data_IF_173945319991
#
_entry.id   IF_173945319991
#
_cell.length_a   1.000
_cell.length_b   1.000
_cell.length_c   1.000
_cell.angle_alpha   90.00
_cell.angle_beta   90.00
_cell.angle_gamma   90.00
#
_symmetry.space_group_name_H-M   'P 1'
#
loop_
_entity.id
_entity.type
_entity.pdbx_description
1 polymer ?
#
# COMPACT_ATOMS: atom_id res chain seq x y z
N UNK A 1 -13.01 3.48 -13.12
CA UNK A 1 -11.79 2.68 -13.47
C UNK A 1 -11.99 1.35 -13.75
N UNK A 2 -11.08 0.63 -14.65
CA UNK A 2 -10.76 -0.96 -14.43
C UNK A 2 -9.94 -1.41 -13.49
N UNK A 3 -10.02 -2.86 -13.34
CA UNK A 3 -8.66 -3.18 -12.35
C UNK A 3 -7.44 -3.04 -13.44
N UNK A 4 -7.71 -3.30 -14.38
CA UNK A 4 -6.19 -3.28 -15.42
C UNK A 4 -5.48 -1.77 -15.13
N UNK A 5 -6.19 -0.92 -14.61
CA UNK A 5 -5.91 0.61 -15.07
C UNK A 5 -5.34 0.96 -13.89
N UNK A 6 -5.49 0.30 -12.46
CA UNK A 6 -5.06 0.62 -11.11
C UNK A 6 -4.14 1.51 -10.75
N UNK A 7 -3.24 0.16 -11.60
CA UNK A 7 -1.44 0.62 -11.48
C UNK A 7 -1.32 1.97 -12.08
N UNK A 8 -1.53 2.48 -13.14
CA UNK A 8 -1.54 3.70 -13.71
C UNK A 8 -2.18 4.62 -13.44
N UNK A 9 -3.09 4.66 -12.83
CA UNK A 9 -4.11 5.37 -12.24
C UNK A 9 -3.67 6.24 -11.00
N UNK A 10 -2.82 4.88 -10.20
CA UNK A 10 -2.18 5.30 -8.77
C UNK A 10 -1.04 5.62 -8.85
N UNK A 11 0.34 5.29 -10.06
CA UNK A 11 0.97 6.12 -10.66
C UNK A 11 0.93 7.41 -10.72
N UNK A 12 -0.21 7.79 -11.59
CA UNK A 12 -0.69 9.21 -12.02
C UNK A 12 -1.12 9.94 -10.55
N UNK A 13 -1.51 9.25 -9.65
CA UNK A 13 -2.06 9.93 -8.22
C UNK A 13 -0.80 10.26 -7.32
N UNK A 14 0.32 9.86 -7.29
CA UNK A 14 1.20 9.89 -6.82
C UNK A 14 1.97 10.86 -7.43
N UNK A 15 1.88 10.83 -8.80
CA UNK A 15 3.33 11.73 -9.80
C UNK A 15 2.21 12.96 -9.17
N UNK A 16 1.43 13.90 -9.10
CA UNK A 16 0.25 14.65 -9.03
C UNK A 16 0.85 14.96 -7.57
N UNK A 17 0.99 14.19 -6.68
CA UNK A 17 1.33 14.52 -4.95
C UNK A 17 3.46 14.40 -4.76
N UNK A 18 4.06 14.04 -5.59
CA UNK A 18 5.39 13.94 -5.80
C UNK A 18 6.13 14.96 -6.70
N UNK A 19 5.16 16.77 -6.63
CA UNK A 19 5.53 17.41 -7.71
C UNK A 19 7.17 17.67 -7.77
N UNK A 20 8.19 17.45 -7.24
CA UNK A 20 9.70 17.73 -7.47
C UNK A 20 10.70 16.40 -6.60
N UNK A 21 10.98 15.39 -7.54
CA UNK A 21 12.59 14.61 -7.54
C UNK A 21 12.00 13.36 -7.51
N UNK A 22 13.54 12.96 -8.28
CA UNK A 22 14.02 11.35 -8.64
C UNK A 22 13.91 10.86 -7.15
N UNK A 23 14.14 11.28 -6.46
CA UNK A 23 14.80 10.41 -4.78
C UNK A 23 13.41 11.18 -4.09
N UNK A 24 12.61 9.80 -3.50
CA UNK A 24 11.80 9.71 -2.45
C UNK A 24 12.25 10.01 -0.87
N UNK A 25 12.04 11.32 -0.61
CA UNK A 25 12.62 12.12 0.59
C UNK A 25 12.14 11.45 2.01
N UNK A 26 12.10 11.43 2.91
CA UNK A 26 11.34 11.22 4.16
C UNK A 26 10.04 11.71 4.70
N UNK A 27 9.69 13.35 4.02
CA UNK A 27 8.68 13.85 3.68
C UNK A 27 7.69 13.09 2.94
N UNK A 28 8.06 12.52 1.79
CA UNK A 28 7.07 12.21 0.71
C UNK A 28 6.20 10.56 1.45
N UNK A 29 6.71 10.13 2.33
CA UNK A 29 6.09 8.73 3.28
C UNK A 29 4.25 8.97 3.17
N UNK A 30 4.39 10.45 3.86
CA UNK A 30 3.02 11.01 4.04
C UNK A 30 1.85 11.58 3.04
N UNK A 31 2.75 11.71 1.80
CA UNK A 31 2.01 12.16 0.68
C UNK A 31 1.77 10.71 -0.45
N UNK A 32 2.33 9.44 -0.26
CA UNK A 32 2.37 8.60 -0.87
C UNK A 32 1.29 7.98 0.17
N UNK A 33 0.99 7.95 1.41
CA UNK A 33 -0.11 6.94 2.28
C UNK A 33 -1.79 7.85 1.49
N UNK A 34 -1.31 9.55 1.61
CA UNK A 34 -2.75 10.57 1.53
C UNK A 34 -2.89 10.20 -0.22
N UNK A 35 -2.27 9.98 -1.15
CA UNK A 35 -2.51 9.33 -2.56
C UNK A 35 -2.86 8.39 -2.70
N UNK A 36 -2.81 7.24 -1.70
CA UNK A 36 -3.16 5.97 -1.91
C UNK A 36 -4.51 6.32 -1.33
N UNK A 37 -4.51 6.54 -0.28
CA UNK A 37 -5.83 6.85 0.51
C UNK A 37 -6.80 7.34 -0.77
N UNK A 38 -6.56 8.60 -1.15
CA UNK A 38 -7.41 8.86 -2.34
C UNK A 38 -7.76 8.44 -3.26
N UNK A 39 -6.71 7.54 -4.11
CA UNK A 39 -7.01 6.23 -4.26
C UNK A 39 -8.04 4.96 -3.98
N UNK A 40 -8.00 4.50 -2.74
CA UNK A 40 -8.60 3.78 -2.42
C UNK A 40 -10.24 4.14 -2.62
N UNK A 41 -10.24 5.39 -2.67
CA UNK A 41 -11.80 5.78 -2.72
C UNK A 41 -12.04 5.61 -4.08
N UNK A 42 -11.51 5.19 -4.64
CA UNK A 42 -11.75 5.64 -6.57
C UNK A 42 -12.84 4.13 -6.58
N UNK A 43 -13.86 4.04 -7.18
CA UNK A 43 -14.68 3.25 -7.69
C UNK A 43 -14.03 2.23 -9.00
N UNK A 44 -13.72 0.74 -8.92
CA UNK A 44 -12.97 -0.17 -9.55
C UNK A 44 -14.57 -0.43 -10.26
N UNK A 45 -14.77 -0.84 -11.47
CA UNK A 45 -16.36 -0.96 -12.18
C UNK A 45 -16.54 -2.38 -12.32
N UNK A 46 -14.81 -3.25 -12.51
CA UNK A 46 -15.15 -4.48 -12.81
C UNK A 46 -14.53 -5.51 -11.77
N UNK A 47 -14.54 -4.61 -10.75
CA UNK A 47 -14.40 -5.77 -8.98
C UNK A 47 -16.35 -5.43 -8.49
N UNK A 48 -15.57 -6.76 -7.80
CA UNK A 48 -16.67 -6.97 -6.66
C UNK A 48 -16.54 -6.00 -5.83
N UNK A 49 -18.15 -5.67 -4.82
CA UNK A 49 -18.30 -4.51 -4.18
C UNK A 49 -17.75 -5.39 -2.58
N UNK A 50 -16.86 -4.03 -1.93
CA UNK A 50 -16.37 -3.91 -0.19
C UNK A 50 -17.09 -5.24 0.44
N UNK A 51 -18.73 -5.07 0.55
CA UNK A 51 -19.53 -5.69 1.34
C UNK A 51 -19.35 -7.56 1.09
N UNK A 52 -18.37 -7.85 -0.09
CA UNK A 52 -18.28 -9.68 -0.61
C UNK A 52 -17.28 -9.41 -0.13
N UNK A 53 -16.53 -8.85 0.07
CA UNK A 53 -14.72 -8.57 0.62
C UNK A 53 -14.34 -9.06 -1.02
N UNK A 54 -14.21 -8.29 -1.74
CA UNK A 54 -14.36 -8.11 -3.07
C UNK A 54 -13.11 -6.84 -3.48
N UNK A 55 -13.16 -5.86 -2.87
CA UNK A 55 -12.14 -4.52 -2.70
C UNK A 55 -12.21 -4.15 -0.86
N UNK A 56 -10.54 -4.65 -1.45
CA UNK A 56 -10.47 -4.18 0.51
C UNK A 56 -8.73 -4.02 -0.13
N UNK A 57 -8.40 -2.91 1.40
CA UNK A 57 -6.69 -2.65 1.83
C UNK A 57 -6.08 -3.16 2.84
N UNK A 58 -5.31 -3.66 2.65
CA UNK A 58 -4.08 -4.49 3.64
C UNK A 58 -3.20 -2.76 4.11
N UNK A 59 -2.63 -2.81 4.99
CA UNK A 59 -1.65 -2.16 5.55
C UNK A 59 -0.41 -3.46 5.80
N UNK A 60 0.36 -3.93 5.44
CA UNK A 60 1.27 -4.43 6.35
C UNK A 60 2.60 -3.69 6.37
N UNK A 61 3.52 -3.85 6.83
CA UNK A 61 4.76 -4.14 7.45
C UNK A 61 5.82 -5.20 7.35
N UNK A 62 7.22 -5.17 7.67
CA UNK A 62 7.54 -5.85 8.20
C UNK A 62 9.60 -6.26 7.57
N UNK A 63 10.49 -7.21 8.64
CA UNK A 63 11.68 -7.16 7.44
C UNK A 63 12.37 -8.39 7.11
N UNK A 64 11.66 -8.31 5.49
CA UNK A 64 12.32 -9.37 4.91
C UNK A 64 13.30 -9.87 3.51
N UNK A 65 13.65 -10.53 3.51
CA UNK A 65 14.56 -11.02 2.10
C UNK A 65 14.15 -11.47 1.12
N UNK A 66 12.98 -10.26 0.51
CA UNK A 66 12.45 -10.60 -0.94
C UNK A 66 13.18 -10.46 -2.27
N UNK A 67 14.18 -9.62 -1.47
CA UNK A 67 15.10 -8.78 -3.35
C UNK A 67 16.62 -9.22 -3.24
N UNK A 68 16.98 -10.20 -2.28
CA UNK A 68 18.45 -11.08 -2.13
C UNK A 68 19.24 -9.76 -1.28
N UNK A 69 18.20 -9.07 -0.45
CA UNK A 69 18.54 -8.13 0.56
C UNK A 69 17.84 -8.41 1.20
N UNK A 70 18.55 -8.26 2.70
CA UNK A 70 17.64 -8.30 4.21
C UNK A 70 16.72 -6.24 4.32
N UNK A 71 15.45 -6.43 4.02
CA UNK A 71 14.91 -5.02 3.93
C UNK A 71 14.23 -5.12 4.82
N UNK A 72 14.19 -3.54 5.21
CA UNK A 72 12.49 -3.23 6.10
C UNK A 72 11.35 -2.67 4.97
N UNK A 73 10.31 -3.06 4.80
CA UNK A 73 9.09 -2.68 4.33
C UNK A 73 7.78 -2.16 5.03
N UNK A 74 7.20 -1.48 4.25
CA UNK A 74 6.02 -0.94 4.59
C UNK A 74 4.98 -0.98 3.35
N UNK A 75 4.07 -1.61 2.85
CA UNK A 75 3.19 -1.52 1.92
C UNK A 75 1.52 -1.26 2.06
N UNK A 76 0.87 -0.82 1.14
CA UNK A 76 -0.44 -0.51 1.11
C UNK A 76 -0.95 -1.25 -0.08
N UNK A 77 -1.52 -2.22 -0.05
CA UNK A 77 -1.93 -2.91 -1.03
C UNK A 77 -3.62 -2.83 -1.29
N UNK A 78 -4.12 -3.09 -2.55
CA UNK A 78 -5.31 -3.11 -2.38
C UNK A 78 -5.84 -4.17 -3.85
N UNK A 79 -6.40 -5.23 -2.65
CA UNK A 79 -6.80 -6.59 -3.26
C UNK A 79 -8.49 -6.02 -3.68
N UNK A 80 -8.50 -6.59 -5.42
CA UNK A 80 -10.09 -6.81 -6.26
C UNK A 80 -10.23 -7.92 -6.53
N UNK A 81 -10.93 -8.54 -6.57
CA UNK A 81 -11.77 -9.63 -6.79
C UNK A 81 -13.26 -9.26 -8.09
N UNK A 82 -12.48 -9.82 -9.32
CA UNK A 82 -13.15 -9.51 -10.56
C UNK A 82 -14.27 -9.86 -10.44
N UNK A 83 -15.58 -9.13 -11.27
CA UNK A 83 -16.86 -9.90 -11.01
C UNK A 83 -17.00 -10.95 -11.64
N UNK A 84 -17.97 -12.11 -11.22
CA UNK A 84 -18.15 -12.87 -11.81
C UNK A 84 -18.71 -13.89 -10.97
N UNK A 85 -18.71 -15.71 -11.05
CA UNK A 85 -18.42 -16.94 -9.97
C UNK A 85 -17.38 -17.12 -9.10
N UNK A 86 -17.69 -18.07 -8.26
CA UNK A 86 -16.73 -17.95 -6.66
C UNK A 86 -15.44 -18.53 -7.45
N UNK A 87 -14.99 -18.68 -8.65
CA UNK A 87 -13.81 -18.64 -9.46
C UNK A 87 -13.24 -17.21 -9.96
N UNK A 88 -13.64 -16.17 -9.33
CA UNK A 88 -12.79 -14.84 -10.10
C UNK A 88 -11.82 -14.46 -9.68
N UNK A 89 -10.96 -14.40 -10.27
CA UNK A 89 -9.29 -13.73 -10.39
C UNK A 89 -9.54 -12.94 -9.67
N UNK A 90 -8.48 -13.32 -8.47
CA UNK A 90 -7.98 -12.19 -7.56
C UNK A 90 -6.98 -11.26 -8.06
N UNK A 91 -6.50 -10.19 -7.79
CA UNK A 91 -5.84 -8.74 -8.53
C UNK A 91 -5.48 -8.60 -7.13
N UNK A 92 -3.34 -7.78 -6.33
CA UNK A 92 -3.21 -7.26 -6.02
C UNK A 92 -2.39 -5.84 -6.31
N UNK A 93 -2.90 -4.99 -6.40
CA UNK A 93 -2.15 -3.67 -6.32
C UNK A 93 -1.18 -3.50 -5.18
N UNK A 94 -0.50 -3.37 -4.93
CA UNK A 94 0.83 -2.74 -4.29
C UNK A 94 1.61 -1.70 -4.38
N UNK A 95 1.70 -0.89 -3.24
CA UNK A 95 2.63 0.37 -3.39
C UNK A 95 3.38 0.33 -2.01
N UNK A 96 4.89 -0.70 -2.49
CA UNK A 96 5.65 -0.97 -1.04
C UNK A 96 6.85 -0.02 -1.44
N UNK A 97 7.30 0.52 -0.07
CA UNK A 97 8.26 1.34 0.55
C UNK A 97 9.41 0.77 1.66
N UNK A 98 10.42 1.02 0.51
CA UNK A 98 11.37 0.09 1.10
C UNK A 98 12.57 0.81 1.92
N UNK A 99 13.47 0.40 2.87
CA UNK A 99 14.86 0.73 3.44
C UNK A 99 15.37 -0.15 4.13
N UNK A 100 16.51 0.27 4.17
CA UNK A 100 17.68 -0.75 4.71
C UNK A 100 17.87 -0.75 5.75
N UNK A 101 17.77 -2.13 6.88
CA UNK A 101 17.20 -2.82 7.49
C UNK A 101 18.54 -1.57 9.05
N UNK A 102 17.74 -2.02 10.03
CA UNK A 102 18.32 -1.25 11.24
C UNK A 102 18.15 -2.10 12.73
N UNK A 103 18.72 -1.82 13.37
CA UNK A 103 18.37 -2.30 14.90
C UNK A 103 16.78 -1.50 15.57
N UNK A 104 16.70 -0.74 14.97
CA UNK A 104 14.96 -0.32 15.18
C UNK A 104 14.18 -1.18 14.34
N UNK A 105 13.86 -1.45 13.09
CA UNK A 105 13.20 -1.79 12.02
C UNK A 105 13.08 -3.33 12.45
N UNK A 106 14.22 -4.03 12.87
CA UNK A 106 14.22 -5.55 13.19
C UNK A 106 13.43 -6.08 14.12
N UNK A 107 13.84 -4.69 15.19
CA UNK A 107 13.00 -4.80 16.51
C UNK A 107 11.23 -4.78 16.56
N UNK A 108 10.86 -4.23 15.16
CA UNK A 108 9.32 -3.99 15.14
C UNK A 108 8.67 -5.30 14.48
N UNK A 109 9.20 -6.06 14.23
CA UNK A 109 8.54 -6.88 14.02
C UNK A 109 7.51 -7.44 12.70
N UNK A 110 6.51 -8.25 12.56
CA UNK A 110 5.75 -7.82 11.81
C UNK A 110 4.49 -7.29 11.79
N UNK A 111 3.49 -6.99 11.13
CA UNK A 111 2.59 -6.59 11.63
C UNK A 111 1.10 -6.42 10.06
N UNK A 112 0.19 -6.36 10.41
CA UNK A 112 -0.90 -5.99 9.30
C UNK A 112 -2.35 -5.58 9.65
N UNK A 113 -3.10 -5.01 9.29
CA UNK A 113 -4.00 -4.70 8.84
C UNK A 113 -5.09 -4.68 7.78
N UNK A 114 -6.22 -5.39 7.47
CA UNK A 114 -7.60 -5.25 6.82
C UNK A 114 -8.62 -4.24 6.81
N UNK A 115 -9.06 -3.42 5.54
CA UNK A 115 -9.94 -2.59 5.39
C UNK A 115 -11.20 -3.26 5.90
N UNK A 116 -11.57 -4.85 5.56
CA UNK A 116 -13.06 -4.89 5.79
C UNK A 116 -13.52 -5.03 7.02
N UNK A 117 -15.14 -4.22 6.59
CA UNK A 117 -15.82 -4.33 7.49
C UNK A 117 -15.40 -3.11 8.45
N UNK A 118 -14.45 -2.04 7.68
CA UNK A 118 -14.26 -0.91 8.19
C UNK A 118 -14.54 0.31 7.44
N UNK A 119 -14.48 1.85 7.41
CA UNK A 119 -14.81 2.55 7.10
C UNK A 119 -13.39 2.79 6.59
N UNK A 120 -13.25 4.00 5.02
CA UNK A 120 -12.07 3.78 4.88
C UNK A 120 -10.70 4.53 5.77
N UNK A 121 -11.54 5.92 5.77
CA UNK A 121 -10.83 6.53 7.08
C UNK A 121 -10.24 6.12 8.39
N UNK A 122 -11.16 5.55 8.96
CA UNK A 122 -11.26 4.52 10.01
C UNK A 122 -9.81 3.61 9.91
N UNK A 123 -10.00 2.95 8.57
CA UNK A 123 -8.82 1.71 8.20
C UNK A 123 -8.01 2.84 8.27
N UNK A 124 -7.49 4.02 7.68
CA UNK A 124 -6.07 4.42 7.26
C UNK A 124 -5.87 5.34 8.94
N UNK A 125 -6.36 5.62 9.28
CA UNK A 125 -6.44 6.18 11.02
C UNK A 125 -5.31 5.04 11.53
N UNK A 126 -6.05 3.80 11.65
CA UNK A 126 -5.84 2.61 12.38
C UNK A 126 -4.03 2.30 11.84
N UNK A 127 -4.23 2.03 10.36
CA UNK A 127 -2.78 1.62 9.57
C UNK A 127 -1.73 2.57 10.02
N UNK A 128 -1.96 3.53 10.01
CA UNK A 128 -0.47 4.68 9.85
C UNK A 128 -0.23 4.77 11.51
N UNK A 129 -1.09 4.17 12.79
CA UNK A 129 -0.90 3.81 14.09
C UNK A 129 -0.26 2.64 14.00
N UNK A 130 0.04 1.58 13.50
CA UNK A 130 0.40 0.00 13.23
C UNK A 130 2.54 0.33 13.68
N UNK A 131 2.83 0.11 14.08
CA UNK A 131 4.55 -0.03 14.63
C UNK A 131 5.44 0.49 13.60
N UNK A 132 4.85 -0.25 12.17
CA UNK A 132 6.09 0.12 11.18
C UNK A 132 5.41 0.89 10.28
N UNK A 133 4.19 1.05 10.46
CA UNK A 133 3.99 2.68 9.58
C UNK A 133 4.13 4.06 10.48
N UNK A 134 3.90 3.63 11.65
CA UNK A 134 4.47 5.13 12.53
C UNK A 134 5.91 5.30 12.72
N UNK A 135 6.71 4.26 12.62
CA UNK A 135 8.27 4.36 12.40
C UNK A 135 8.62 5.01 11.04
N UNK A 136 8.10 4.48 10.14
CA UNK A 136 7.86 4.99 8.73
C UNK A 136 7.45 6.47 8.41
N UNK A 137 6.58 6.71 8.72
CA UNK A 137 5.69 8.23 9.35
C UNK A 137 6.46 8.74 10.03
N UNK A 138 7.64 8.65 10.71
CA UNK A 138 8.29 9.58 11.59
C UNK A 138 9.43 10.81 11.28
N UNK A 139 9.51 10.69 9.93
CA UNK A 139 10.24 11.41 9.02
C UNK A 139 11.68 11.55 9.03
N UNK A 140 12.13 10.62 9.73
CA UNK A 140 14.07 10.80 9.78
C UNK A 140 14.34 10.05 8.81
N UNK A 141 13.58 8.90 8.20
CA UNK A 141 14.41 7.57 7.45
C UNK A 141 13.79 8.20 6.74
N UNK A 142 14.56 8.71 5.03
CA UNK A 142 13.91 8.76 3.74
C UNK A 142 13.86 6.59 3.13
N UNK A 143 13.34 6.46 2.26
CA UNK A 143 12.67 4.91 1.89
C UNK A 143 13.94 4.96 0.56
N UNK A 144 14.70 3.93 0.60
CA UNK A 144 15.73 3.65 -0.91
C UNK A 144 14.87 3.33 -2.15
N UNK A 145 13.56 3.13 -1.86
CA UNK A 145 12.60 2.96 -3.14
C UNK A 145 11.42 3.10 -2.87
N UNK A 146 10.73 2.96 -3.67
CA UNK A 146 9.08 2.78 -3.51
C UNK A 146 8.99 2.08 -5.11
N UNK A 147 8.13 0.83 -5.01
CA UNK A 147 7.47 0.18 -5.94
C UNK A 147 6.11 -0.12 -5.97
N UNK A 148 5.40 0.25 -7.48
CA UNK A 148 4.06 -0.29 -7.32
C UNK A 148 3.97 -1.22 -8.33
N UNK A 149 3.29 -2.44 -8.11
CA UNK A 149 2.79 -3.58 -8.49
C UNK A 149 1.79 -4.36 -8.96
N UNK A 150 1.12 -4.49 -9.73
CA UNK A 150 -0.55 -4.99 -10.28
C UNK A 150 0.19 -6.72 -10.29
N UNK A 151 -0.49 -7.30 -9.50
CA UNK A 151 -0.44 -9.19 -9.91
C UNK A 151 -1.98 -9.84 -9.63
N UNK A 152 -1.83 -10.62 -10.50
CA UNK A 152 -3.26 -11.33 -10.83
C UNK A 152 -2.74 -12.64 -9.90
N UNK A 153 -3.60 -13.16 -8.61
CA UNK A 153 -2.86 -14.09 -7.83
C UNK A 153 -3.96 -15.45 -8.38
#
# INVERSE_FOLDING_TARGET
MLIRETEVVLASVLDDAAMDSNAVAATDVRHVVEAFRRFAELPVEDARPPDEDGDGVLAQFGTYEFRGQREFSASLTRQLVERGGEDAPMWQLSCTLYWPTNTATENLASGHLWSFGKDIDRFFDEAVALPGWAWALGGTHAPGDVVIMLDQI
#
